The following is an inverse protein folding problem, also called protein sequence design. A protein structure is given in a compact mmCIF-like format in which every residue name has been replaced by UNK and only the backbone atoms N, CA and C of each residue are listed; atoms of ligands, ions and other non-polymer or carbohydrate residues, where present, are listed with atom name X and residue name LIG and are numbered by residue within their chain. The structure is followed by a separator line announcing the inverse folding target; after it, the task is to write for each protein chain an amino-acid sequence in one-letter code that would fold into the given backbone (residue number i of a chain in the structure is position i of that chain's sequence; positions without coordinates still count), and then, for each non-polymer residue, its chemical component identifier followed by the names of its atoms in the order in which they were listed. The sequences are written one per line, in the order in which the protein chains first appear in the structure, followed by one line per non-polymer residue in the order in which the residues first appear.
data_IF_165889611711
#
_entry.id   IF_165889611711
#
_cell.length_a   1.000
_cell.length_b   1.000
_cell.length_c   1.000
_cell.angle_alpha   90.00
_cell.angle_beta   90.00
_cell.angle_gamma   90.00
#
_symmetry.space_group_name_H-M   'P 1'
#
loop_
_entity.id
_entity.type
_entity.pdbx_description
1 polymer ?
#
# COMPACT_ATOMS: atom_id res chain seq x y z
N UNK A 1 5.39 -54.43 -13.63
CA UNK A 1 5.30 -53.21 -13.70
C UNK A 1 4.60 -52.12 -12.89
N UNK A 2 3.58 -52.37 -12.32
CA UNK A 2 2.75 -51.46 -11.14
C UNK A 2 3.39 -51.60 -9.73
N UNK A 3 4.20 -52.33 -9.47
CA UNK A 3 5.28 -52.03 -8.43
C UNK A 3 6.45 -51.47 -8.34
N UNK A 4 6.74 -51.47 -9.45
CA UNK A 4 8.46 -50.33 -9.91
C UNK A 4 7.37 -48.77 -10.09
N UNK A 5 6.22 -48.67 -10.47
CA UNK A 5 6.20 -47.44 -10.45
C UNK A 5 5.60 -46.94 -8.62
N UNK A 6 4.74 -47.82 -8.18
CA UNK A 6 4.43 -47.54 -6.54
C UNK A 6 5.53 -46.93 -6.12
N UNK A 7 7.04 -47.72 -6.16
CA UNK A 7 7.88 -47.55 -5.29
C UNK A 7 8.51 -46.36 -5.53
N UNK A 8 8.80 -45.77 -6.97
CA UNK A 8 8.76 -44.37 -7.24
C UNK A 8 8.20 -43.31 -6.79
N UNK A 9 7.11 -43.61 -6.72
CA UNK A 9 5.79 -42.58 -6.36
C UNK A 9 5.96 -42.41 -4.96
N UNK A 10 6.29 -43.41 -4.10
CA UNK A 10 6.64 -43.51 -2.69
C UNK A 10 7.61 -42.48 -2.57
N UNK A 11 9.03 -42.90 -2.86
CA UNK A 11 10.12 -42.02 -2.74
C UNK A 11 10.00 -40.84 -2.88
N UNK A 12 9.60 -40.43 -4.21
CA UNK A 12 9.21 -39.15 -4.42
C UNK A 12 9.00 -38.10 -3.65
N UNK A 13 7.41 -38.81 -2.99
CA UNK A 13 6.84 -37.84 -2.39
C UNK A 13 7.24 -38.24 -0.83
N UNK A 14 8.31 -39.39 -0.46
CA UNK A 14 9.21 -38.67 0.85
C UNK A 14 10.41 -38.07 0.10
N UNK A 15 11.01 -38.02 -0.53
CA UNK A 15 12.09 -37.05 -1.25
C UNK A 15 11.32 -35.74 -0.91
N UNK A 16 10.30 -34.94 -1.24
CA UNK A 16 9.22 -33.69 -1.28
C UNK A 16 8.93 -33.62 0.11
N UNK A 17 8.60 -34.94 0.85
CA UNK A 17 8.45 -34.87 2.44
C UNK A 17 9.33 -33.99 3.55
N UNK A 18 10.62 -34.33 2.95
CA UNK A 18 12.23 -34.30 3.80
C UNK A 18 12.77 -32.87 3.11
N UNK A 19 12.38 -32.90 1.98
CA UNK A 19 12.95 -30.98 1.28
C UNK A 19 12.08 -30.49 2.26
N UNK A 20 10.61 -30.39 2.43
CA UNK A 20 9.14 -29.38 2.19
C UNK A 20 9.51 -29.10 3.88
N UNK A 21 9.96 -30.08 5.00
CA UNK A 21 10.35 -30.27 6.43
C UNK A 21 11.87 -29.24 6.69
N UNK A 22 12.91 -30.07 5.64
CA UNK A 22 13.75 -29.06 5.90
C UNK A 22 13.93 -27.43 5.66
N UNK A 23 13.13 -27.07 4.40
CA UNK A 23 12.61 -25.80 4.36
C UNK A 23 11.86 -25.23 5.91
N UNK A 24 10.48 -25.39 5.78
CA UNK A 24 9.55 -25.33 6.91
C UNK A 24 10.53 -25.10 8.17
N UNK A 25 11.42 -26.20 8.83
CA UNK A 25 12.55 -25.97 9.91
C UNK A 25 13.51 -25.27 9.68
N UNK A 26 13.52 -24.42 8.63
CA UNK A 26 15.38 -23.88 8.58
C UNK A 26 14.98 -22.25 7.98
N UNK A 27 13.56 -22.51 6.65
CA UNK A 27 13.97 -21.48 5.75
C UNK A 27 12.76 -20.46 6.52
N UNK A 28 11.56 -21.15 6.72
CA UNK A 28 10.19 -20.80 7.32
C UNK A 28 10.28 -20.36 8.95
N UNK A 29 10.97 -20.98 9.21
CA UNK A 29 11.56 -20.82 10.92
C UNK A 29 11.07 -19.21 11.67
N UNK A 30 9.99 -18.03 11.81
CA UNK A 30 10.01 -17.19 11.86
C UNK A 30 11.68 -16.81 12.49
N UNK A 31 12.32 -15.77 12.61
CA UNK A 31 12.92 -15.37 13.68
C UNK A 31 12.69 -14.78 14.89
N UNK A 32 13.42 -14.89 16.19
CA UNK A 32 12.75 -14.85 17.56
C UNK A 32 12.69 -13.27 17.42
N UNK A 33 12.62 -12.54 16.81
CA UNK A 33 12.13 -11.32 16.67
C UNK A 33 10.84 -10.63 16.71
N UNK A 34 10.13 -11.97 16.12
CA UNK A 34 8.57 -11.99 15.54
C UNK A 34 7.65 -11.84 17.24
N UNK A 35 8.42 -11.38 18.40
CA UNK A 35 7.20 -11.07 19.44
C UNK A 35 6.21 -9.93 19.49
N UNK A 36 5.31 -9.79 18.86
CA UNK A 36 4.87 -8.58 18.74
C UNK A 36 4.34 -8.28 19.92
N UNK A 37 4.68 -6.55 20.17
CA UNK A 37 4.41 -5.95 20.86
C UNK A 37 3.73 -4.56 20.53
N UNK A 38 2.24 -4.60 20.50
CA UNK A 38 1.29 -3.64 20.65
C UNK A 38 1.68 -2.32 20.01
N UNK A 39 2.21 -2.40 21.43
CA UNK A 39 2.42 -0.56 21.95
C UNK A 39 4.25 -0.20 21.12
N UNK A 40 4.78 -1.00 20.63
CA UNK A 40 6.07 -0.85 20.59
C UNK A 40 6.28 -0.79 18.34
N UNK A 41 7.32 -0.40 18.00
CA UNK A 41 7.54 -0.41 16.59
C UNK A 41 8.18 -1.99 16.43
N UNK A 42 8.47 -2.66 15.92
CA UNK A 42 9.16 -3.50 15.73
C UNK A 42 10.23 -3.45 14.88
N UNK A 43 11.79 -3.62 15.35
CA UNK A 43 13.07 -3.53 14.35
C UNK A 43 12.76 -3.51 13.06
N UNK A 44 12.89 -4.35 12.94
CA UNK A 44 12.54 -5.01 10.99
C UNK A 44 11.16 -3.61 10.56
N UNK A 45 10.50 -3.40 11.04
CA UNK A 45 9.37 -2.29 10.18
C UNK A 45 10.01 -0.80 10.58
N UNK A 46 10.17 -0.49 11.21
CA UNK A 46 11.61 0.67 11.70
C UNK A 46 12.36 0.76 10.23
N UNK A 47 13.37 -0.59 10.20
CA UNK A 47 13.97 -0.48 9.19
C UNK A 47 13.96 -0.91 7.53
N UNK A 48 12.44 -1.41 7.57
CA UNK A 48 12.03 -0.81 6.23
C UNK A 48 11.39 0.55 6.19
N UNK A 49 10.29 0.93 7.25
CA UNK A 49 9.92 2.56 6.84
C UNK A 49 11.20 3.17 6.87
N UNK A 50 12.56 3.27 7.36
CA UNK A 50 13.62 4.23 7.43
C UNK A 50 14.11 4.54 6.03
N UNK A 51 13.89 2.68 5.08
CA UNK A 51 14.64 2.90 3.88
C UNK A 51 13.72 3.67 2.98
N UNK A 52 11.98 3.12 3.02
CA UNK A 52 11.30 4.03 2.38
C UNK A 52 10.77 5.02 2.51
N UNK A 53 11.07 6.08 3.81
CA UNK A 53 11.53 7.48 4.13
C UNK A 53 12.48 7.86 2.82
N UNK A 54 14.03 7.26 3.18
CA UNK A 54 14.76 8.03 2.25
C UNK A 54 14.72 7.84 1.10
N UNK A 55 13.84 7.09 -0.09
CA UNK A 55 13.19 7.08 -1.39
C UNK A 55 12.48 8.64 -1.39
N UNK A 56 11.82 8.66 -0.69
CA UNK A 56 10.67 10.09 -0.32
C UNK A 56 11.62 11.76 -0.06
N UNK A 57 12.84 10.90 0.32
CA UNK A 57 13.90 12.59 0.50
C UNK A 57 14.55 13.28 -0.65
N UNK A 58 14.35 12.17 -2.03
CA UNK A 58 15.23 12.45 -3.19
C UNK A 58 14.46 12.41 -4.48
N UNK A 59 14.01 12.96 -4.93
CA UNK A 59 13.46 13.30 -6.27
C UNK A 59 13.21 12.13 -7.36
N UNK A 60 14.46 11.66 -7.79
CA UNK A 60 15.33 10.24 -8.85
C UNK A 60 14.65 9.06 -8.05
N UNK A 61 15.29 9.04 -6.50
CA UNK A 61 15.36 7.77 -6.14
C UNK A 61 13.76 7.26 -5.98
N UNK A 62 12.73 8.82 -5.45
CA UNK A 62 11.51 8.24 -5.49
C UNK A 62 11.26 7.98 -6.88
N UNK A 63 11.27 8.44 -7.95
CA UNK A 63 10.66 8.50 -9.22
C UNK A 63 11.07 7.13 -9.76
N UNK A 64 12.16 6.56 -9.39
CA UNK A 64 12.66 5.19 -9.81
C UNK A 64 11.88 4.40 -9.31
N UNK A 65 11.79 4.14 -8.14
CA UNK A 65 10.84 3.27 -7.06
C UNK A 65 9.37 3.37 -7.98
N UNK A 66 8.79 4.56 -7.77
CA UNK A 66 7.18 4.53 -7.90
C UNK A 66 7.27 4.02 -10.04
N UNK A 67 8.30 4.27 -10.58
CA UNK A 67 8.16 3.91 -11.98
C UNK A 67 8.31 2.50 -12.45
N UNK A 68 9.17 1.86 -10.82
CA UNK A 68 9.23 0.45 -11.13
C UNK A 68 8.09 -0.28 -10.79
N UNK A 69 7.53 0.24 -9.55
CA UNK A 69 6.03 -0.35 -9.38
C UNK A 69 5.24 -0.20 -10.27
N UNK A 70 4.65 1.07 -11.16
CA UNK A 70 3.92 1.54 -12.14
C UNK A 70 3.62 0.57 -13.14
N UNK A 71 5.13 0.00 -13.61
CA UNK A 71 5.57 -0.33 -15.04
C UNK A 71 4.97 -1.95 -14.71
N UNK A 72 5.28 -2.59 -13.33
CA UNK A 72 4.90 -3.95 -13.17
C UNK A 72 3.33 -3.63 -12.51
N UNK A 73 2.44 -2.81 -12.23
CA UNK A 73 1.04 -2.54 -11.63
C UNK A 73 0.29 -1.44 -11.26
N UNK A 74 0.11 -0.40 -12.24
CA UNK A 74 0.06 1.00 -11.90
C UNK A 74 -0.90 1.32 -10.52
N UNK A 75 -1.90 -0.11 -10.35
CA UNK A 75 -2.41 -0.20 -9.45
C UNK A 75 -1.46 -0.41 -7.76
N UNK A 76 -0.46 -1.18 -7.98
CA UNK A 76 0.32 -1.01 -6.85
C UNK A 76 1.55 0.12 -6.30
N UNK A 77 1.57 0.84 -7.24
CA UNK A 77 1.99 2.47 -7.00
C UNK A 77 1.09 2.70 -5.98
N UNK A 78 -0.24 3.06 -6.12
CA UNK A 78 -1.06 3.80 -5.25
C UNK A 78 -1.49 3.03 -3.89
N UNK A 79 -1.22 0.94 -4.05
CA UNK A 79 -1.45 0.39 -3.11
C UNK A 79 -0.54 0.70 -2.05
N UNK A 80 1.11 0.82 -2.55
CA UNK A 80 2.13 1.02 -1.40
C UNK A 80 1.86 2.48 -0.99
N UNK A 81 1.75 3.49 -2.06
CA UNK A 81 1.32 4.58 -1.33
C UNK A 81 0.41 4.48 0.19
N UNK A 82 -0.59 4.04 0.12
CA UNK A 82 -1.62 4.12 0.77
C UNK A 82 -0.74 3.08 2.11
N UNK A 83 -0.01 2.10 1.74
CA UNK A 83 0.13 1.02 3.14
C UNK A 83 1.43 1.81 3.74
N UNK A 84 2.52 2.78 3.29
CA UNK A 84 3.43 3.25 3.42
C UNK A 84 2.74 4.58 4.47
N UNK A 85 1.76 5.14 3.91
CA UNK A 85 1.12 6.02 4.95
C UNK A 85 0.83 5.43 5.84
N UNK A 86 -0.15 4.77 6.07
CA UNK A 86 -0.73 3.84 7.39
C UNK A 86 0.69 3.39 7.92
N UNK A 87 1.72 2.79 7.51
CA UNK A 87 2.93 2.24 8.81
C UNK A 87 3.49 3.34 9.07
N UNK A 88 3.85 4.24 8.27
CA UNK A 88 4.13 5.53 8.62
C UNK A 88 3.26 6.82 10.01
N UNK A 89 1.65 6.38 9.74
CA UNK A 89 1.04 6.73 10.95
C UNK A 89 0.86 6.24 12.45
N UNK A 90 0.89 4.49 11.61
CA UNK A 90 1.55 3.67 13.37
C UNK A 90 2.42 3.86 13.96
N UNK A 91 3.75 4.60 12.68
CA UNK A 91 4.86 4.10 13.86
C UNK A 91 5.00 5.45 14.73
N UNK A 92 4.38 6.91 13.98
CA UNK A 92 4.16 7.85 14.84
C UNK A 92 3.28 8.02 15.62
N UNK A 93 2.03 7.25 15.98
CA UNK A 93 1.40 7.11 16.69
C UNK A 93 1.73 6.69 18.42
N UNK A 94 2.91 5.48 17.94
CA UNK A 94 3.36 5.05 18.88
C UNK A 94 4.80 5.48 19.52
N UNK A 95 5.50 5.60 18.59
CA UNK A 95 6.56 6.25 19.13
C UNK A 95 6.72 8.06 18.39
N UNK A 96 6.82 8.84 19.17
CA UNK A 96 6.84 10.76 18.72
C UNK A 96 8.37 10.89 17.99
N UNK A 97 9.30 10.13 18.52
CA UNK A 97 10.13 10.33 17.10
C UNK A 97 10.12 10.20 15.67
N UNK A 98 8.93 9.98 15.39
CA UNK A 98 8.89 9.48 14.17
C UNK A 98 7.60 10.24 13.82
N UNK A 99 7.41 10.84 14.51
CA UNK A 99 5.96 11.88 14.42
C UNK A 99 6.38 13.57 13.61
N UNK A 100 7.17 14.11 13.22
CA UNK A 100 7.67 14.64 12.30
C UNK A 100 8.19 14.53 11.10
N UNK A 101 8.90 13.37 10.88
CA UNK A 101 9.41 12.30 9.88
C UNK A 101 8.09 12.20 8.90
N UNK A 102 7.31 10.98 9.71
CA UNK A 102 5.84 10.66 9.35
C UNK A 102 5.09 11.55 8.38
N UNK A 103 4.86 13.16 9.11
CA UNK A 103 3.99 14.13 8.85
C UNK A 103 4.65 14.71 7.15
N UNK A 104 5.88 14.70 7.48
CA UNK A 104 6.45 15.51 6.04
C UNK A 104 6.29 14.30 4.83
N UNK A 105 6.69 13.07 5.46
CA UNK A 105 6.49 12.07 4.44
C UNK A 105 5.35 12.10 3.90
N UNK A 106 4.31 11.50 4.68
CA UNK A 106 2.98 11.38 4.07
C UNK A 106 2.71 12.91 3.43
N UNK A 107 2.74 14.17 4.01
CA UNK A 107 2.26 15.05 2.97
C UNK A 107 3.32 15.04 1.58
N UNK A 108 4.34 14.58 1.29
CA UNK A 108 5.23 14.71 -0.07
C UNK A 108 4.46 13.51 -0.62
N UNK A 109 4.04 12.16 -0.20
CA UNK A 109 3.44 10.88 -0.74
C UNK A 109 1.86 11.49 -1.07
N UNK A 110 1.32 12.09 -0.32
CA UNK A 110 -0.11 12.83 -0.98
C UNK A 110 -0.47 13.89 -1.62
N UNK A 111 1.10 14.61 -1.67
CA UNK A 111 0.75 15.65 -2.33
C UNK A 111 1.14 15.46 -3.99
N UNK A 112 2.45 14.57 -3.93
CA UNK A 112 2.63 13.65 -5.01
C UNK A 112 1.52 12.80 -6.11
N UNK A 113 1.05 11.88 -5.54
CA UNK A 113 -0.65 11.19 -5.11
C UNK A 113 -1.31 12.22 -6.23
N UNK A 114 -1.50 13.28 -6.04
CA UNK A 114 -2.58 14.39 -6.29
C UNK A 114 -2.21 14.95 -7.70
N UNK A 115 -0.86 15.38 -7.47
CA UNK A 115 -0.09 16.15 -8.57
C UNK A 115 -0.20 15.18 -10.11
N UNK A 116 0.10 13.94 -9.74
CA UNK A 116 -0.40 12.93 -10.78
C UNK A 116 -2.12 12.44 -10.88
N UNK A 117 -2.63 12.74 -10.33
CA UNK A 117 -3.83 12.60 -10.04
C UNK A 117 -4.30 13.84 -11.59
N UNK A 118 -3.73 14.80 -10.66
CA UNK A 118 -4.13 16.30 -12.14
C UNK A 118 -3.62 16.06 -13.27
N UNK A 119 -2.33 15.31 -13.25
CA UNK A 119 -1.65 15.50 -14.44
C UNK A 119 -2.25 14.41 -15.31
N UNK A 120 -2.78 13.55 -14.92
CA UNK A 120 -2.96 11.99 -15.66
C UNK A 120 -4.43 11.93 -15.82
N UNK A 121 -5.09 11.65 -14.82
CA UNK A 121 -6.22 11.58 -14.25
C UNK A 121 -6.10 10.80 -13.47
N UNK A 122 -6.97 10.03 -12.78
CA UNK A 122 -7.37 8.78 -11.85
C UNK A 122 -7.07 7.56 -12.56
N UNK A 123 -7.03 7.13 -14.11
CA UNK A 123 -6.57 6.11 -14.69
C UNK A 123 -4.96 6.07 -14.84
N UNK A 124 -4.29 6.86 -14.15
CA UNK A 124 -3.07 6.73 -14.01
C UNK A 124 -2.83 5.81 -12.72
N UNK A 125 -3.74 5.64 -11.71
CA UNK A 125 -3.52 4.64 -10.71
C UNK A 125 -4.25 3.14 -10.92
N UNK A 126 -4.91 3.01 -12.37
CA UNK A 126 -5.39 1.64 -12.79
C UNK A 126 -4.98 0.97 -13.98
N UNK A 127 -5.39 -0.33 -13.50
CA UNK A 127 -4.87 -1.02 -14.96
C UNK A 127 -6.09 -0.79 -16.01
N UNK A 128 -5.36 -1.31 -17.10
CA UNK A 128 -6.39 -1.12 -18.55
C UNK A 128 -8.10 -1.52 -18.35
N UNK A 129 -8.35 -2.35 -17.36
CA UNK A 129 -9.70 -3.19 -17.38
C UNK A 129 -10.49 -1.98 -17.27
N UNK A 130 -9.96 -0.30 -16.34
CA UNK A 130 -10.79 0.48 -16.03
C UNK A 130 -11.37 1.31 -17.24
N UNK A 131 -11.06 1.21 -18.21
CA UNK A 131 -11.63 1.69 -19.59
C UNK A 131 -11.95 0.59 -20.32
N UNK A 132 -12.23 -0.39 -20.22
CA UNK A 132 -13.27 -1.95 -20.35
C UNK A 132 -14.48 -1.08 -21.15
N UNK A 133 -14.88 -0.52 -20.12
CA UNK A 133 -16.50 -0.08 -19.50
C UNK A 133 -16.21 1.80 -19.12
N UNK A 134 -17.50 2.23 -19.48
CA UNK A 134 -17.31 3.47 -19.04
C UNK A 134 -18.22 3.64 -17.89
N UNK A 135 -17.90 4.17 -16.66
CA UNK A 135 -18.09 4.36 -15.71
C UNK A 135 -19.92 4.40 -15.32
N UNK A 136 -20.90 3.85 -14.17
CA UNK A 136 -22.18 3.84 -14.07
C UNK A 136 -21.97 5.61 -13.94
N UNK A 137 -21.68 5.83 -12.94
CA UNK A 137 -21.75 7.11 -12.86
C UNK A 137 -21.14 8.45 -13.15
N UNK A 138 -21.58 8.98 -14.59
CA UNK A 138 -20.36 10.20 -15.20
C UNK A 138 -20.26 11.50 -14.88
N UNK A 139 -20.97 11.88 -13.95
CA UNK A 139 -21.05 12.92 -13.21
C UNK A 139 -21.19 13.18 -11.97
N UNK A 140 -20.42 13.54 -11.02
CA UNK A 140 -18.60 13.86 -11.64
C UNK A 140 -18.12 12.31 -11.37
N UNK A 141 -17.35 12.23 -12.90
CA UNK A 141 -16.65 11.23 -13.15
C UNK A 141 -15.82 11.03 -12.24
N UNK A 142 -15.12 9.76 -12.17
CA UNK A 142 -14.31 9.29 -10.96
C UNK A 142 -14.58 7.36 -10.59
N UNK A 143 -13.30 6.97 -9.84
CA UNK A 143 -13.40 6.28 -9.42
C UNK A 143 -13.44 5.90 -7.86
N UNK A 144 -13.93 4.95 -7.35
CA UNK A 144 -14.59 5.04 -6.35
C UNK A 144 -12.99 4.74 -5.66
N UNK A 145 -12.18 3.15 -5.90
CA UNK A 145 -11.46 2.56 -5.21
C UNK A 145 -9.94 4.03 -5.01
N UNK A 146 -9.81 4.64 -6.06
CA UNK A 146 -8.57 5.64 -5.89
C UNK A 146 -9.02 7.43 -4.91
N UNK A 147 -9.82 7.58 -5.49
CA UNK A 147 -10.59 8.32 -4.37
C UNK A 147 -10.98 8.02 -2.83
N UNK A 148 -11.20 6.93 -2.55
CA UNK A 148 -11.08 5.82 -0.97
C UNK A 148 -9.82 6.16 -0.30
N UNK A 149 -8.70 5.55 -1.49
CA UNK A 149 -7.66 5.74 -0.78
C UNK A 149 -6.64 7.25 -0.85
N UNK A 150 -6.85 7.93 -1.40
CA UNK A 150 -6.54 9.31 -1.39
C UNK A 150 -7.24 9.86 0.22
N UNK A 151 -8.31 9.69 0.07
CA UNK A 151 -9.58 10.54 1.25
C UNK A 151 -8.76 9.76 2.54
N UNK A 152 -8.29 8.62 2.00
CA UNK A 152 -7.93 7.23 3.63
C UNK A 152 -6.66 8.12 3.64
N UNK A 153 -5.30 8.00 3.22
CA UNK A 153 -4.11 8.66 3.24
C UNK A 153 -4.26 9.66 4.26
N UNK A 154 -5.18 11.09 3.37
CA UNK A 154 -5.46 12.32 3.72
C UNK A 154 -6.11 11.99 5.39
N UNK A 155 -6.95 11.28 5.67
CA UNK A 155 -7.38 11.08 7.05
C UNK A 155 -6.09 10.61 7.93
N UNK A 156 -5.40 9.81 7.47
CA UNK A 156 -4.62 9.50 8.29
C UNK A 156 -3.40 10.63 8.91
N UNK A 157 -2.99 11.08 7.38
CA UNK A 157 -2.15 12.53 7.48
C UNK A 157 -2.93 13.50 8.70
N UNK A 158 -4.74 13.89 8.96
CA UNK A 158 -5.41 14.44 10.10
C UNK A 158 -5.00 13.80 11.16
N UNK A 159 -5.23 12.90 11.25
CA UNK A 159 -4.88 12.04 13.02
C UNK A 159 -3.17 12.45 13.58
N UNK A 160 -2.29 12.14 12.49
CA UNK A 160 -1.13 12.82 13.29
C UNK A 160 -1.29 14.21 13.36
N UNK A 161 -1.80 15.23 12.68
CA UNK A 161 -1.30 16.75 12.82
C UNK A 161 -2.74 17.23 12.10
N UNK A 162 -3.89 18.03 12.38
CA UNK A 162 -5.33 18.26 11.89
C UNK A 162 -4.90 19.77 11.89
N UNK A 163 -4.91 19.85 10.45
CA UNK A 163 -3.96 21.60 9.65
C UNK A 163 -5.03 21.67 9.06
N UNK A 164 -5.65 23.39 8.74
CA UNK A 164 -6.65 23.36 8.19
C UNK A 164 -6.79 22.89 6.36
N UNK A 165 -5.46 22.89 5.86
CA UNK A 165 -5.30 22.65 4.58
C UNK A 165 -6.53 21.58 4.40
N UNK A 166 -5.05 20.33 5.25
CA UNK A 166 -5.63 18.86 4.69
C UNK A 166 -6.55 18.57 5.22
N UNK A 167 -7.64 18.98 6.03
CA UNK A 167 -8.73 19.07 6.86
C UNK A 167 -9.64 19.96 5.32
N UNK A 168 -9.82 20.80 4.68
CA UNK A 168 -10.67 20.86 3.22
C UNK A 168 -10.22 19.83 2.12
N UNK A 169 -9.22 19.39 2.22
CA UNK A 169 -8.45 19.04 1.22
C UNK A 169 -9.53 16.98 0.95
N UNK A 170 -9.18 16.72 2.58
CA UNK A 170 -10.20 15.76 2.90
C UNK A 170 -11.74 15.61 2.72
N UNK A 171 -12.34 17.12 3.64
CA UNK A 171 -13.80 17.23 3.00
C UNK A 171 -14.41 17.26 1.98
N UNK A 172 -13.56 17.75 1.28
CA UNK A 172 -14.03 18.29 -0.31
C UNK A 172 -14.09 16.75 -1.26
N UNK A 173 -13.06 15.87 -0.49
CA UNK A 173 -12.60 14.35 -1.27
C UNK A 173 -13.84 13.77 -0.66
N UNK A 174 -14.24 13.63 0.31
CA UNK A 174 -15.44 12.64 1.11
C UNK A 174 -16.63 13.25 0.42
N UNK A 175 -16.44 14.35 0.34
CA UNK A 175 -17.85 15.39 -0.20
C UNK A 175 -18.63 14.50 -1.60
N UNK A 176 -17.30 14.64 -2.52
CA UNK A 176 -16.95 14.31 -4.13
C UNK A 176 -17.51 12.72 -3.54
N UNK A 177 -17.35 11.94 -3.10
CA UNK A 177 -17.37 10.38 -2.60
C UNK A 177 -18.83 10.79 -2.30
N UNK A 178 -19.36 10.81 -1.55
CA UNK A 178 -20.75 10.85 -0.67
C UNK A 178 -21.81 11.14 -2.23
N UNK A 179 -21.53 12.15 -2.90
CA UNK A 179 -22.53 12.37 -3.25
C UNK A 179 -22.42 11.71 -5.02
N UNK A 180 -21.21 10.80 -5.14
CA UNK A 180 -21.03 9.74 -6.25
C UNK A 180 -22.24 8.29 -5.28
N UNK A 181 -21.86 8.28 -4.51
CA UNK A 181 -22.64 6.84 -3.67
C UNK A 181 -24.21 6.99 -3.69
N UNK A 182 -25.00 8.66 -3.28
CA UNK A 182 -26.00 8.81 -3.59
C UNK A 182 -26.50 8.42 -4.54
N UNK A 183 -25.91 9.14 -5.93
CA UNK A 183 -26.25 8.82 -6.97
C UNK A 183 -26.10 6.98 -7.78
N UNK A 184 -25.55 6.32 -7.30
CA UNK A 184 -25.20 5.15 -7.63
C UNK A 184 -25.94 4.35 -7.15
N UNK A 185 -26.93 4.71 -5.76
CA UNK A 185 -28.03 3.84 -5.23
C UNK A 185 -29.75 3.89 -5.84
N UNK A 186 -29.90 5.00 -7.19
CA UNK A 186 -30.57 5.17 -7.88
C UNK A 186 -30.46 4.40 -9.16
#
# INVERSE_FOLDING_TARGET
MIESTFMRTLALFILGCVVWWGSIARVFTPPGSTQFDPNKNHPLAQELLANYVHHWQSSESRDKLLSDLHAANPEWDLMFRLFLVGALANAAERDARWKKTAVITIDAIIRDTLQRERQYGQSYFLLPYAAARPFVVQSPAGNQFVDGEIAWMMGMRRLLHNDSVWRKLHRDRVALIERRMRRSAL
#
